data_IF_510883968755
#
_entry.id   IF_510883968755
#
_cell.length_a   1.000
_cell.length_b   1.000
_cell.length_c   1.000
_cell.angle_alpha   90.00
_cell.angle_beta   90.00
_cell.angle_gamma   90.00
#
_symmetry.space_group_name_H-M   'P 1'
#
loop_
_entity.id
_entity.type
_entity.pdbx_description
1 polymer ?
#
# COMPACT_ATOMS: atom_id res chain seq x y z
N UNK A 1 -0.08 -5.52 2.47
CA UNK A 1 -0.72 -4.97 1.10
C UNK A 1 -1.49 -3.70 0.62
N UNK A 2 -2.29 -4.03 1.20
CA UNK A 2 -2.91 -2.83 1.27
C UNK A 2 -2.75 -2.10 2.58
N UNK A 3 -1.59 -1.05 1.84
CA UNK A 3 -1.49 0.24 2.47
C UNK A 3 -2.11 1.58 1.69
N UNK A 4 -2.30 2.26 2.36
CA UNK A 4 -2.92 3.88 2.40
C UNK A 4 -2.25 4.07 0.69
N UNK A 5 -1.61 4.06 0.05
CA UNK A 5 -1.02 4.28 -1.27
C UNK A 5 -1.91 3.76 -2.42
N UNK A 6 -3.04 2.75 -2.11
CA UNK A 6 -3.61 1.67 -3.23
C UNK A 6 -4.80 2.85 -3.16
N UNK A 7 -5.52 3.50 -1.76
CA UNK A 7 -6.79 3.82 -1.60
C UNK A 7 -6.13 6.24 -2.92
N UNK A 8 -4.81 6.53 -1.92
CA UNK A 8 -4.49 7.67 -2.62
C UNK A 8 -4.03 7.39 -4.45
N UNK A 9 -2.96 7.02 -4.00
CA UNK A 9 -1.84 6.91 -5.75
C UNK A 9 -2.16 5.74 -6.32
N UNK A 10 -2.90 5.08 -6.00
CA UNK A 10 -3.65 4.21 -7.39
C UNK A 10 -3.96 4.58 -8.35
N UNK A 11 -5.03 5.39 -8.44
CA UNK A 11 -5.99 6.75 -9.13
C UNK A 11 -4.70 7.50 -10.20
N UNK A 12 -3.87 7.94 -9.02
CA UNK A 12 -2.96 9.11 -10.29
C UNK A 12 -2.02 8.48 -11.21
N UNK A 13 -1.65 7.40 -11.03
CA UNK A 13 -1.17 6.58 -11.71
C UNK A 13 -1.80 5.86 -12.92
N UNK A 14 -2.95 5.19 -12.25
CA UNK A 14 -3.87 4.78 -13.70
C UNK A 14 -3.94 6.42 -14.37
N UNK A 15 -4.56 7.37 -14.01
CA UNK A 15 -4.36 8.50 -14.60
C UNK A 15 -3.83 8.78 -15.47
N UNK A 16 -2.24 8.73 -15.13
CA UNK A 16 -1.04 8.79 -16.14
C UNK A 16 -0.49 8.05 -16.65
N UNK A 17 -0.32 6.99 -16.49
CA UNK A 17 -0.13 5.75 -17.32
C UNK A 17 -0.78 5.25 -18.44
N UNK A 18 -2.30 5.06 -17.91
CA UNK A 18 -3.35 4.83 -18.62
C UNK A 18 -3.32 3.63 -18.00
N UNK A 19 -4.72 2.55 -18.87
CA UNK A 19 -4.89 1.44 -18.02
C UNK A 19 -4.00 0.45 -18.53
N UNK A 20 -3.46 0.33 -19.81
CA UNK A 20 -2.46 -0.61 -20.52
C UNK A 20 -1.53 -1.00 -19.75
N UNK A 21 -0.74 0.16 -19.69
CA UNK A 21 0.70 0.30 -18.67
C UNK A 21 0.73 0.10 -17.50
N UNK A 22 -0.27 0.41 -16.52
CA UNK A 22 -0.69 0.18 -15.58
C UNK A 22 -0.55 -1.21 -15.37
N UNK A 23 -1.77 -1.74 -15.82
CA UNK A 23 -2.08 -3.39 -15.52
C UNK A 23 -0.33 -3.92 -16.17
N UNK A 24 0.47 -3.16 -16.94
CA UNK A 24 1.69 -4.05 -17.24
C UNK A 24 2.34 -4.31 -16.09
N UNK A 25 2.60 -2.92 -15.68
CA UNK A 25 3.00 -2.45 -14.32
C UNK A 25 2.53 -3.75 -13.12
N UNK A 26 1.62 -4.15 -12.93
CA UNK A 26 0.54 -4.27 -12.08
C UNK A 26 1.24 -6.35 -12.19
N UNK A 27 1.57 -6.48 -13.55
CA UNK A 27 1.75 -8.26 -13.53
C UNK A 27 2.95 -8.19 -13.14
N UNK A 28 4.02 -7.26 -13.63
CA UNK A 28 5.58 -7.43 -13.67
C UNK A 28 5.79 -7.49 -12.00
N UNK A 29 5.05 -6.57 -10.94
CA UNK A 29 5.16 -6.47 -10.06
C UNK A 29 4.73 -7.52 -9.12
N UNK A 30 3.62 -8.16 -9.87
CA UNK A 30 3.75 -9.74 -9.24
C UNK A 30 4.09 -10.73 -9.44
N UNK A 31 4.94 -10.79 -10.63
CA UNK A 31 5.83 -11.49 -11.51
C UNK A 31 6.85 -11.82 -10.35
N UNK A 32 7.54 -10.41 -9.81
CA UNK A 32 8.42 -10.67 -8.71
C UNK A 32 8.34 -10.79 -6.92
N UNK A 33 6.70 -10.64 -6.75
CA UNK A 33 6.28 -10.84 -5.85
C UNK A 33 6.07 -12.57 -6.04
N UNK A 34 5.38 -13.19 -6.58
CA UNK A 34 5.41 -14.28 -7.08
C UNK A 34 6.51 -15.49 -7.08
N UNK A 35 7.70 -14.81 -7.57
CA UNK A 35 9.06 -15.27 -7.74
C UNK A 35 9.84 -15.67 -6.36
N UNK A 36 10.01 -14.23 -5.62
CA UNK A 36 10.20 -14.05 -4.45
C UNK A 36 9.38 -15.11 -3.36
N UNK A 37 8.36 -14.87 -3.37
CA UNK A 37 7.47 -15.91 -2.25
C UNK A 37 7.79 -17.55 -2.89
N UNK A 38 7.85 -17.47 -3.78
CA UNK A 38 8.22 -19.05 -4.19
C UNK A 38 9.93 -19.49 -3.37
N UNK A 39 11.05 -18.56 -4.16
CA UNK A 39 12.09 -18.66 -2.85
C UNK A 39 12.00 -18.76 -1.98
N UNK A 40 10.55 -18.06 -0.55
CA UNK A 40 10.55 -18.01 0.07
C UNK A 40 10.42 -19.37 0.55
N UNK A 41 9.18 -20.32 0.17
CA UNK A 41 8.87 -21.20 0.48
C UNK A 41 9.54 -22.53 0.60
N UNK A 42 10.29 -22.28 -0.67
CA UNK A 42 11.50 -23.02 -0.42
C UNK A 42 12.63 -23.19 0.50
N UNK A 43 12.61 -22.05 0.91
CA UNK A 43 13.99 -21.21 1.85
C UNK A 43 12.77 -22.31 3.41
N UNK A 44 11.85 -22.10 3.60
CA UNK A 44 10.92 -22.32 4.70
C UNK A 44 11.12 -24.07 4.84
N UNK A 45 11.00 -24.31 3.37
CA UNK A 45 10.45 -26.38 3.79
C UNK A 45 12.21 -26.85 3.79
N UNK A 46 13.59 -25.98 3.26
CA UNK A 46 14.78 -26.63 3.45
C UNK A 46 14.96 -26.32 4.42
N UNK A 47 14.95 -25.69 5.34
CA UNK A 47 15.04 -25.32 6.76
C UNK A 47 15.44 -26.35 7.94
N UNK A 48 13.72 -27.19 8.06
CA UNK A 48 13.58 -28.16 8.96
C UNK A 48 12.74 -28.19 9.51
N UNK A 49 11.90 -28.69 10.80
CA UNK A 49 10.96 -28.30 11.39
C UNK A 49 11.26 -27.35 12.53
N UNK A 50 10.87 -26.02 12.17
CA UNK A 50 11.31 -24.56 13.15
C UNK A 50 10.10 -24.55 13.97
N UNK A 51 10.39 -24.84 15.56
CA UNK A 51 9.63 -24.57 16.33
C UNK A 51 9.24 -23.67 16.86
N UNK A 52 10.51 -22.48 17.31
CA UNK A 52 10.51 -21.12 18.01
C UNK A 52 11.56 -20.74 17.06
N UNK A 53 11.42 -19.17 16.24
CA UNK A 53 13.10 -18.76 15.87
C UNK A 53 12.02 -17.57 15.03
N UNK A 54 10.91 -17.42 14.27
CA UNK A 54 10.96 -16.36 13.55
C UNK A 54 11.07 -16.24 12.20
N UNK A 55 10.77 -15.07 10.99
CA UNK A 55 11.20 -15.28 10.00
C UNK A 55 12.91 -15.33 9.88
N UNK A 56 13.73 -14.22 10.61
CA UNK A 56 14.75 -14.44 10.61
C UNK A 56 15.90 -15.67 10.83
N UNK A 57 15.29 -16.00 12.04
CA UNK A 57 15.77 -17.46 12.79
C UNK A 57 15.65 -18.18 11.30
N UNK A 58 14.53 -18.68 10.31
CA UNK A 58 14.49 -19.13 9.14
C UNK A 58 15.29 -19.44 7.97
N UNK A 59 15.73 -17.77 7.79
CA UNK A 59 16.35 -17.19 6.40
C UNK A 59 18.08 -17.61 7.07
N UNK A 60 18.44 -17.22 8.42
CA UNK A 60 19.70 -17.30 8.91
C UNK A 60 20.59 -18.80 9.01
N UNK A 61 19.48 -19.43 8.93
CA UNK A 61 19.74 -21.23 8.91
C UNK A 61 20.32 -21.87 8.08
N UNK A 62 19.14 -21.06 7.07
CA UNK A 62 18.95 -21.63 5.65
C UNK A 62 20.00 -21.44 4.70
N UNK A 63 20.09 -20.10 4.76
CA UNK A 63 21.29 -19.17 4.03
C UNK A 63 22.76 -18.95 4.59
N UNK A 64 22.55 -19.11 5.80
CA UNK A 64 24.25 -19.29 6.75
C UNK A 64 24.41 -17.46 6.87
N UNK A 65 24.78 -17.64 8.35
CA UNK A 65 24.74 -15.94 9.09
C UNK A 65 24.73 -15.03 8.36
N UNK A 66 25.64 -14.65 7.34
CA UNK A 66 26.17 -13.59 6.58
C UNK A 66 25.25 -12.95 5.73
N UNK A 67 24.83 -14.17 4.63
CA UNK A 67 23.42 -14.14 4.17
C UNK A 67 22.45 -13.24 4.41
N UNK A 68 22.04 -14.33 5.95
CA UNK A 68 20.22 -13.95 6.63
C UNK A 68 20.93 -12.18 7.48
N UNK A 69 21.93 -12.34 7.76
CA UNK A 69 22.29 -11.10 8.43
C UNK A 69 21.89 -9.85 7.57
N UNK A 70 22.68 -9.41 6.32
CA UNK A 70 22.39 -8.60 4.88
C UNK A 70 21.21 -8.45 4.82
N UNK A 71 20.09 -9.20 4.52
CA UNK A 71 18.84 -9.74 4.53
C UNK A 71 18.30 -8.87 5.19
N UNK A 72 18.53 -9.49 6.47
CA UNK A 72 17.96 -8.94 7.66
C UNK A 72 17.51 -7.59 7.85
N UNK A 73 18.63 -6.81 7.74
CA UNK A 73 19.25 -5.75 8.30
C UNK A 73 18.72 -4.64 7.06
N UNK A 74 18.60 -5.35 5.30
CA UNK A 74 17.65 -4.70 4.57
C UNK A 74 16.32 -4.85 4.44
N UNK A 75 15.50 -5.48 4.58
CA UNK A 75 14.13 -5.76 5.52
C UNK A 75 13.70 -4.82 6.36
N UNK A 76 14.79 -5.03 7.30
CA UNK A 76 14.39 -3.92 8.81
C UNK A 76 14.27 -2.71 8.28
N UNK A 77 15.23 -1.92 7.51
CA UNK A 77 15.32 -0.63 6.82
C UNK A 77 14.15 -0.01 6.18
N UNK A 78 13.75 -1.50 4.84
CA UNK A 78 12.55 -1.19 4.08
C UNK A 78 10.96 -0.79 5.06
N UNK A 79 10.82 -1.96 6.06
CA UNK A 79 9.69 -1.70 6.67
C UNK A 79 9.70 -0.49 7.65
N UNK A 80 11.12 0.14 7.97
CA UNK A 80 10.98 1.01 8.62
C UNK A 80 10.71 2.87 7.96
N UNK A 81 11.02 2.54 6.97
CA UNK A 81 10.83 3.59 5.62
C UNK A 81 9.01 2.95 5.45
N UNK A 82 8.72 2.00 5.22
CA UNK A 82 7.30 1.79 4.86
C UNK A 82 6.18 2.08 5.74
N UNK A 83 6.73 2.42 7.04
CA UNK A 83 5.93 2.89 7.92
C UNK A 83 6.09 4.15 8.08
N UNK A 84 7.06 4.95 7.77
CA UNK A 84 6.72 6.41 7.49
C UNK A 84 6.01 6.70 6.28
N UNK A 85 6.06 6.19 5.23
CA UNK A 85 5.51 6.25 4.06
C UNK A 85 4.17 5.93 4.70
N UNK A 86 3.43 4.98 4.93
CA UNK A 86 1.97 5.04 5.55
C UNK A 86 1.54 6.44 6.63
N UNK A 87 2.65 6.55 7.45
CA UNK A 87 1.63 7.52 8.62
C UNK A 87 1.91 8.47 7.63
N UNK A 88 2.69 9.15 6.74
CA UNK A 88 2.93 10.41 5.48
C UNK A 88 1.39 10.32 4.82
N UNK A 89 1.00 9.19 3.80
CA UNK A 89 -0.31 8.67 3.45
C UNK A 89 -1.46 8.77 4.59
N UNK A 90 -0.96 8.30 5.93
CA UNK A 90 -2.55 8.98 6.71
C UNK A 90 -2.62 10.51 6.50
N UNK A 91 -1.81 11.14 6.76
CA UNK A 91 -2.02 12.69 6.94
C UNK A 91 -2.42 13.10 5.63
N UNK A 92 -2.04 12.67 4.99
CA UNK A 92 -2.70 13.13 3.02
C UNK A 92 -4.01 12.65 2.88
N UNK A 93 -4.24 11.56 3.44
CA UNK A 93 -6.02 11.26 3.73
C UNK A 93 -6.84 12.30 4.85
N UNK A 94 -6.25 12.36 5.69
CA UNK A 94 -6.79 13.32 6.35
C UNK A 94 -7.06 14.73 6.21
N UNK A 95 -6.25 15.39 5.48
CA UNK A 95 -5.99 16.73 4.92
C UNK A 95 -7.07 16.71 3.93
N UNK A 96 -7.50 15.48 3.26
CA UNK A 96 -8.45 15.69 2.19
C UNK A 96 -9.83 15.18 3.22
N UNK A 97 -9.93 15.01 3.78
CA UNK A 97 -10.90 15.34 4.98
C UNK A 97 -11.59 16.10 5.71
N UNK A 98 -10.11 17.25 5.54
CA UNK A 98 -10.37 17.63 6.72
C UNK A 98 -9.05 18.83 5.99
N UNK A 99 -10.17 20.34 5.13
CA UNK A 99 -8.92 20.66 4.56
C UNK A 99 -8.24 22.03 5.34
N UNK A 100 -9.52 22.35 6.08
CA UNK A 100 -8.10 23.31 7.11
C UNK A 100 -7.36 23.06 7.61
N UNK A 101 -6.54 21.48 7.61
CA UNK A 101 -5.35 21.27 8.48
C UNK A 101 -3.71 22.13 7.23
N UNK A 102 -4.77 22.21 5.60
CA UNK A 102 -3.48 22.36 4.65
C UNK A 102 -2.97 23.90 5.20
N UNK A 103 -3.52 24.50 5.78
CA UNK A 103 -3.40 25.96 6.48
C UNK A 103 -2.18 26.49 7.33
N UNK A 104 -2.01 24.83 8.20
CA UNK A 104 -0.70 24.52 8.70
C UNK A 104 0.86 24.84 8.46
N UNK A 105 1.47 25.70 8.43
CA UNK A 105 3.03 25.34 7.67
C UNK A 105 3.45 24.43 8.88
N UNK A 106 3.96 23.14 7.42
CA UNK A 106 4.82 21.89 8.04
C UNK A 106 3.98 21.06 9.02
N UNK A 107 2.49 21.01 8.26
CA UNK A 107 1.75 20.08 8.89
C UNK A 107 2.05 18.53 8.98
N UNK A 108 2.71 18.37 7.54
CA UNK A 108 3.50 17.20 7.40
C UNK A 108 4.06 16.45 8.54
N UNK A 109 5.01 17.49 8.49
CA UNK A 109 6.08 16.48 10.00
C UNK A 109 5.65 17.30 11.31
N UNK A 110 4.49 17.60 11.79
CA UNK A 110 4.05 17.82 12.83
C UNK A 110 2.98 16.62 13.04
N UNK A 111 1.67 16.52 12.79
CA UNK A 111 1.03 15.51 12.55
C UNK A 111 1.88 14.25 12.01
N UNK A 112 2.44 14.28 10.83
CA UNK A 112 3.12 12.76 10.99
C UNK A 112 4.10 12.13 11.96
N UNK A 113 5.19 13.06 12.48
CA UNK A 113 5.64 12.85 14.01
C UNK A 113 5.11 12.48 15.18
N UNK A 114 3.69 13.37 15.07
CA UNK A 114 2.82 12.77 16.42
C UNK A 114 2.30 11.75 16.67
N UNK A 115 1.70 11.10 15.26
CA UNK A 115 1.02 9.74 14.39
C UNK A 115 1.77 8.76 15.21
N UNK A 116 3.71 8.60 14.40
CA UNK A 116 4.61 8.30 14.46
C UNK A 116 4.96 8.13 16.23
N UNK A 117 4.87 8.90 16.72
CA UNK A 117 5.43 8.71 18.36
C UNK A 117 3.95 8.09 19.26
N UNK A 118 2.54 8.20 18.51
CA UNK A 118 1.78 7.70 19.41
C UNK A 118 1.51 6.60 18.95
N UNK A 119 1.96 5.64 17.57
CA UNK A 119 2.45 4.31 17.49
C UNK A 119 3.32 3.76 18.32
N UNK A 120 4.08 4.59 18.32
CA UNK A 120 5.52 4.27 19.36
C UNK A 120 4.85 3.66 20.67
N UNK A 121 3.77 4.76 21.06
CA UNK A 121 3.62 4.45 22.42
C UNK A 121 2.27 3.25 22.67
N UNK A 122 1.95 3.26 21.27
CA UNK A 122 0.73 1.95 21.22
C UNK A 122 1.35 0.57 21.14
N UNK A 123 2.97 0.69 20.79
CA UNK A 123 3.52 -0.93 20.44
C UNK A 123 4.37 -0.70 21.61
N UNK A 124 4.52 0.23 22.79
CA UNK A 124 5.14 -0.06 24.12
C UNK A 124 4.02 -0.70 24.81
N UNK A 125 2.96 -0.70 24.84
CA UNK A 125 1.55 -0.59 25.73
C UNK A 125 1.67 -2.35 25.29
N UNK A 126 1.84 -3.07 24.42
CA UNK A 126 2.20 -4.27 24.05
C UNK A 126 1.54 -4.84 22.81
N UNK A 127 2.02 -5.71 22.06
CA UNK A 127 1.99 -6.24 21.18
C UNK A 127 0.17 -6.47 20.87
N UNK A 128 -0.38 -7.62 21.88
CA UNK A 128 -1.37 -8.18 21.84
C UNK A 128 -2.66 -7.53 21.39
N UNK A 129 -2.27 -6.09 21.91
CA UNK A 129 -3.63 -4.73 21.75
C UNK A 129 -3.60 -4.68 20.24
N UNK A 130 -2.12 -4.50 19.41
CA UNK A 130 -1.87 -4.28 18.06
C UNK A 130 -2.18 -5.16 17.22
N UNK A 131 -2.11 -6.35 17.63
CA UNK A 131 -2.88 -8.03 16.89
C UNK A 131 -4.19 -7.90 17.22
N UNK A 132 -5.00 -7.72 17.78
CA UNK A 132 -6.50 -7.29 17.82
C UNK A 132 -7.03 -6.88 17.09
N UNK A 133 -6.35 -5.37 17.32
CA UNK A 133 -6.50 -4.10 16.23
C UNK A 133 -6.49 -4.31 14.88
N UNK A 134 -5.44 -5.09 14.53
CA UNK A 134 -5.32 -5.91 13.19
C UNK A 134 -6.13 -6.38 12.60
N UNK A 135 -6.82 -7.59 13.07
CA UNK A 135 -8.36 -8.40 12.46
C UNK A 135 -9.21 -7.14 12.44
N UNK A 136 -9.68 -5.91 13.44
CA UNK A 136 -10.79 -5.00 13.15
C UNK A 136 -10.26 -4.39 11.32
N UNK A 137 -9.19 -3.43 11.28
CA UNK A 137 -8.52 -2.83 10.81
C UNK A 137 -9.09 -3.46 9.34
N UNK A 138 -8.75 -4.77 9.07
CA UNK A 138 -8.58 -5.74 7.74
C UNK A 138 -10.30 -5.81 7.18
N UNK A 139 -10.89 -6.24 8.47
CA UNK A 139 -12.55 -5.93 8.02
C UNK A 139 -13.15 -4.66 7.58
N UNK A 140 -12.52 -3.58 8.27
CA UNK A 140 -12.70 -2.23 7.91
C UNK A 140 -12.51 -2.00 6.29
N UNK A 141 -11.67 -2.38 6.10
CA UNK A 141 -10.14 -2.29 4.78
C UNK A 141 -11.09 -3.06 4.07
N UNK A 142 -11.68 -4.28 3.90
CA UNK A 142 -12.42 -5.56 3.17
C UNK A 142 -13.64 -4.73 3.11
N UNK A 143 -14.38 -3.69 3.84
CA UNK A 143 -15.81 -3.36 3.62
C UNK A 143 -15.59 -2.14 2.70
N UNK A 144 -14.44 -1.43 2.69
CA UNK A 144 -14.14 -0.38 2.21
C UNK A 144 -13.93 -0.77 0.52
N UNK A 145 -13.24 -1.57 0.33
CA UNK A 145 -12.71 -2.26 -0.99
C UNK A 145 -14.05 -2.65 -1.49
N UNK A 146 -14.76 -3.33 -0.49
CA UNK A 146 -16.81 -3.46 -1.72
C UNK A 146 -17.78 -2.37 -1.44
N UNK A 147 -17.75 -1.30 -0.94
CA UNK A 147 -18.01 -0.27 -1.29
C UNK A 147 -17.51 0.42 -2.19
N UNK A 148 -16.84 0.00 -2.91
CA UNK A 148 -15.68 0.79 -4.13
C UNK A 148 -16.29 0.34 -5.36
N UNK A 149 -16.49 -1.13 -4.94
CA UNK A 149 -17.08 -2.01 -6.05
C UNK A 149 -18.40 -1.48 -6.52
N UNK A 150 -18.96 -1.85 -5.34
CA UNK A 150 -20.64 -1.06 -5.28
C UNK A 150 -21.24 -0.02 -5.84
N UNK A 151 -20.05 1.03 -5.49
CA UNK A 151 -20.04 2.59 -6.01
C UNK A 151 -19.77 2.52 -7.66
N UNK A 152 -19.01 1.42 -8.05
CA UNK A 152 -19.10 1.57 -9.67
C UNK A 152 -20.19 1.03 -10.08
N UNK A 153 -21.34 0.16 -10.00
CA UNK A 153 -21.94 -0.33 -10.67
C UNK A 153 -23.22 1.00 -10.16
N UNK A 154 -23.26 1.78 -9.09
CA UNK A 154 -24.29 2.70 -8.82
C UNK A 154 -24.54 4.08 -9.48
N UNK A 155 -23.25 4.07 -9.70
CA UNK A 155 -22.30 5.65 -10.66
C UNK A 155 -23.36 6.27 -11.42
N UNK A 156 -23.62 5.35 -12.21
CA UNK A 156 -24.33 5.99 -13.67
C UNK A 156 -25.75 6.10 -13.59
N UNK A 157 -26.41 6.37 -12.16
CA UNK A 157 -27.52 6.67 -12.22
C UNK A 157 -27.92 8.29 -10.99
N UNK A 158 -26.76 8.73 -10.77
CA UNK A 158 -26.73 9.82 -10.16
C UNK A 158 -26.27 11.58 -10.41
N UNK A 159 -26.45 12.46 -10.76
CA UNK A 159 -25.90 13.18 -11.31
C UNK A 159 -24.74 14.10 -10.67
N UNK A 160 -24.50 13.82 -9.79
CA UNK A 160 -23.86 14.88 -8.76
C UNK A 160 -22.15 13.80 -9.08
N UNK A 161 -22.73 12.89 -9.20
CA UNK A 161 -21.42 11.85 -9.82
C UNK A 161 -20.50 12.08 -11.17
N UNK A 162 -21.81 12.71 -12.25
CA UNK A 162 -21.31 12.96 -13.40
C UNK A 162 -20.10 14.04 -13.75
N UNK A 163 -20.08 15.39 -12.61
CA UNK A 163 -19.94 16.61 -12.45
C UNK A 163 -18.19 16.24 -12.19
N UNK A 164 -18.01 15.07 -11.22
CA UNK A 164 -16.97 14.25 -10.62
C UNK A 164 -16.00 13.80 -11.80
N UNK A 165 -16.62 13.58 -13.01
CA UNK A 165 -15.80 12.48 -14.27
C UNK A 165 -16.20 11.37 -13.86
N UNK A 166 -16.93 10.90 -12.91
CA UNK A 166 -16.99 9.18 -12.62
C UNK A 166 -18.17 8.67 -13.73
N UNK A 167 -18.09 8.10 -14.88
CA UNK A 167 -19.32 7.74 -15.83
C UNK A 167 -19.80 6.25 -15.51
N UNK A 168 -18.73 5.09 -14.35
CA UNK A 168 -19.13 4.40 -14.24
C UNK A 168 -18.29 3.18 -14.88
N UNK A 169 -19.32 1.89 -15.12
CA UNK A 169 -18.45 1.49 -16.47
C UNK A 169 -19.34 1.47 -17.58
N UNK A 170 -18.04 2.25 -18.45
CA UNK A 170 -18.17 2.40 -19.98
C UNK A 170 -16.84 2.34 -20.96
N UNK A 171 -17.34 1.50 -21.88
CA UNK A 171 -16.50 0.83 -22.66
C UNK A 171 -15.98 2.04 -23.50
N UNK A 172 -16.53 3.10 -23.75
CA UNK A 172 -15.99 4.44 -24.12
C UNK A 172 -14.87 5.10 -23.39
N UNK A 173 -15.07 5.25 -22.40
CA UNK A 173 -14.22 5.58 -21.30
C UNK A 173 -12.95 4.53 -20.97
N UNK A 174 -13.01 3.83 -21.40
CA UNK A 174 -12.41 2.84 -21.01
C UNK A 174 -11.45 2.23 -22.27
N UNK A 175 -11.62 2.79 -23.39
CA UNK A 175 -10.90 2.92 -24.43
C UNK A 175 -10.54 3.98 -24.65
N UNK A 176 -10.56 5.15 -24.34
CA UNK A 176 -10.16 6.63 -24.10
C UNK A 176 -8.67 6.83 -23.21
N UNK A 177 -8.84 5.89 -21.87
CA UNK A 177 -7.87 5.76 -21.27
C UNK A 177 -7.07 4.94 -21.09
N UNK A 178 -7.00 3.77 -22.07
CA UNK A 178 -6.32 2.87 -22.59
C UNK A 178 -4.71 3.50 -22.61
N UNK A 179 -4.63 4.50 -23.63
CA UNK A 179 -3.41 5.25 -23.61
C UNK A 179 -2.75 5.88 -22.70
N UNK A 180 -1.76 6.10 -22.02
CA UNK A 180 -0.40 6.93 -21.75
C UNK A 180 -1.06 8.40 -21.96
N UNK A 181 -1.13 8.95 -20.97
CA UNK A 181 -1.38 10.50 -20.79
C UNK A 181 -0.46 11.24 -19.84
N UNK A 182 0.93 10.88 -19.87
CA UNK A 182 2.07 11.63 -18.92
C UNK A 182 1.97 12.82 -18.43
N UNK A 183 1.67 13.76 -17.44
CA UNK A 183 1.98 14.66 -17.48
C UNK A 183 3.95 15.03 -17.13
N UNK A 184 3.71 16.90 -17.48
CA UNK A 184 5.25 17.31 -17.79
C UNK A 184 6.20 16.85 -16.40
N UNK A 185 7.22 15.64 -16.72
CA UNK A 185 7.96 15.37 -16.50
C UNK A 185 8.22 13.81 -15.14
N UNK A 186 6.56 13.44 -15.73
CA UNK A 186 6.17 11.63 -15.10
C UNK A 186 6.76 11.01 -16.29
N UNK A 187 7.44 10.12 -16.46
CA UNK A 187 7.29 8.79 -16.89
C UNK A 187 7.06 7.73 -16.16
N UNK A 188 7.17 6.43 -17.45
CA UNK A 188 6.80 5.24 -16.84
C UNK A 188 8.10 4.65 -15.83
N UNK A 189 8.97 5.08 -15.58
CA UNK A 189 10.77 4.59 -15.30
C UNK A 189 11.10 5.30 -13.92
N UNK A 190 10.51 7.15 -14.32
CA UNK A 190 10.89 7.69 -13.49
C UNK A 190 9.74 8.70 -12.67
#
# INVERSE_FOLDING_TARGET
>A
MWGVLIFLRFFYVVGNAGVGEACLAVVLSFIVAFCTTSCLSAIASSGGVVSEGGPYHMLSRSLGAYAGASVGITYYLGFALLGVLESVGAIDALAMAVPDLISIPGYHQIFGGSLVLLLNVVVWGGIHVVTKLGVFFVVVVSLTILMFYVGIFVSPQSEAIELAGVTGLSASTLGNNLGPSYDDGVRFGT
#
